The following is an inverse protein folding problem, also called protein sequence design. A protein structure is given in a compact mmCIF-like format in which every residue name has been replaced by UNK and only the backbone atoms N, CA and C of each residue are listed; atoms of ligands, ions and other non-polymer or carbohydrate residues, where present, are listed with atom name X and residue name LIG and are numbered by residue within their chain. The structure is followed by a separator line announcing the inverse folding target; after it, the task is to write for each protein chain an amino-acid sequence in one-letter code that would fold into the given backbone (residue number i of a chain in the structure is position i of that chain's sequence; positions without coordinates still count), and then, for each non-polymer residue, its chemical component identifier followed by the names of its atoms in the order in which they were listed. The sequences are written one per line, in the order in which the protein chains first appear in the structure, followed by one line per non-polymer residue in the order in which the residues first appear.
data_IF_790589010852
#
_entry.id   IF_790589010852
#
_cell.length_a   1.000
_cell.length_b   1.000
_cell.length_c   1.000
_cell.angle_alpha   90.00
_cell.angle_beta   90.00
_cell.angle_gamma   90.00
#
_symmetry.space_group_name_H-M   'P 1'
#
loop_
_entity.id
_entity.type
_entity.pdbx_description
1 polymer ?
#
# COMPACT_ATOMS: atom_id res chain seq x y z
N UNK A 1 -11.32 6.73 -31.37
CA UNK A 1 -10.60 6.06 -30.27
C UNK A 1 -10.78 7.05 -28.73
N UNK A 2 -11.48 6.87 -28.08
CA UNK A 2 -11.65 8.39 -26.58
C UNK A 2 -10.37 7.72 -25.41
N UNK A 3 -9.78 9.45 -25.62
CA UNK A 3 -8.60 9.42 -24.76
C UNK A 3 -8.38 8.92 -23.20
N UNK A 4 -10.00 8.82 -22.71
CA UNK A 4 -10.60 8.37 -21.82
C UNK A 4 -10.23 6.94 -21.68
N UNK A 5 -10.86 6.32 -22.75
CA UNK A 5 -10.59 4.72 -22.30
C UNK A 5 -8.84 4.53 -22.57
N UNK A 6 -7.97 5.06 -23.47
CA UNK A 6 -6.64 5.08 -23.21
C UNK A 6 -6.27 5.12 -22.16
N UNK A 7 -6.36 6.01 -21.34
CA UNK A 7 -6.36 6.35 -19.89
C UNK A 7 -6.45 5.80 -19.61
N UNK A 8 -8.02 4.65 -19.26
CA UNK A 8 -8.10 3.58 -18.14
C UNK A 8 -7.55 2.72 -18.20
N UNK A 9 -7.13 2.17 -19.26
CA UNK A 9 -6.14 1.35 -19.41
C UNK A 9 -5.21 0.98 -19.56
N UNK A 10 -4.32 1.78 -19.77
CA UNK A 10 -2.72 2.55 -19.47
C UNK A 10 -2.81 2.26 -17.54
N UNK A 11 -3.87 2.79 -17.19
CA UNK A 11 -3.53 2.91 -15.75
C UNK A 11 -4.09 1.23 -14.75
N UNK A 12 -4.98 0.89 -15.48
CA UNK A 12 -5.24 -0.54 -15.04
C UNK A 12 -3.84 -1.84 -15.33
N UNK A 13 -3.72 -1.26 -16.33
CA UNK A 13 -1.83 -2.32 -16.68
C UNK A 13 -1.25 -1.73 -15.43
N UNK A 14 -1.15 -0.64 -15.42
CA UNK A 14 0.36 -0.46 -14.21
C UNK A 14 -0.28 -0.93 -12.95
N UNK A 15 -1.59 -0.94 -12.79
CA UNK A 15 -1.81 -1.46 -11.65
C UNK A 15 -1.34 -3.03 -11.67
N UNK A 16 -2.07 -3.70 -12.52
CA UNK A 16 -1.62 -5.35 -12.62
C UNK A 16 0.11 -5.34 -12.49
N UNK A 17 0.70 -5.12 -13.50
CA UNK A 17 2.10 -5.03 -13.56
C UNK A 17 2.64 -5.21 -12.02
N UNK A 18 2.67 -3.77 -11.43
CA UNK A 18 2.98 -3.34 -10.07
C UNK A 18 2.54 -4.11 -8.94
N UNK A 19 0.79 -4.77 -8.53
CA UNK A 19 0.27 -5.92 -8.28
C UNK A 19 1.12 -6.86 -8.33
N UNK A 20 1.55 -7.56 -9.25
CA UNK A 20 2.13 -8.50 -10.04
C UNK A 20 3.43 -8.96 -9.41
N UNK A 21 4.19 -7.72 -9.61
CA UNK A 21 5.43 -7.52 -8.91
C UNK A 21 5.46 -7.88 -7.33
N UNK A 22 4.81 -7.28 -6.44
CA UNK A 22 4.25 -6.99 -5.23
C UNK A 22 3.72 -8.44 -4.51
N UNK A 23 3.10 -9.33 -5.26
CA UNK A 23 2.24 -10.17 -5.04
C UNK A 23 2.75 -11.86 -5.72
N UNK A 24 4.73 -11.35 -5.83
CA UNK A 24 5.39 -12.68 -6.58
C UNK A 24 5.51 -13.72 -5.27
N UNK A 25 5.18 -15.18 -6.03
CA UNK A 25 5.03 -16.09 -4.82
C UNK A 25 3.71 -16.72 -4.25
N UNK A 26 2.70 -15.52 -4.02
CA UNK A 26 2.06 -15.40 -3.28
C UNK A 26 0.73 -16.25 -3.67
N UNK A 27 -0.07 -16.87 -3.11
CA UNK A 27 -1.45 -17.85 -3.51
C UNK A 27 -2.16 -16.80 -4.48
N UNK A 28 -2.92 -17.54 -5.17
CA UNK A 28 -3.89 -16.97 -5.73
C UNK A 28 -5.28 -15.74 -5.47
N UNK A 29 -5.42 -16.11 -3.93
CA UNK A 29 -6.53 -15.05 -3.30
C UNK A 29 -5.48 -13.89 -2.77
N UNK A 30 -4.52 -13.95 -2.08
CA UNK A 30 -3.09 -12.69 -1.90
C UNK A 30 -3.51 -12.31 -3.43
N UNK A 31 -3.09 -12.68 -4.21
CA UNK A 31 -2.45 -11.98 -5.48
C UNK A 31 -4.13 -11.26 -5.90
N UNK A 32 -5.26 -11.66 -6.16
CA UNK A 32 -6.30 -10.70 -5.88
C UNK A 32 -7.08 -9.72 -5.29
N UNK A 33 -6.60 -9.91 -3.63
CA UNK A 33 -6.64 -9.22 -2.81
C UNK A 33 -5.29 -7.51 -2.77
N UNK A 34 -4.26 -8.36 -2.90
CA UNK A 34 -3.42 -7.05 -3.13
C UNK A 34 -3.98 -5.88 -4.46
N UNK A 35 -4.29 -6.94 -5.78
CA UNK A 35 -4.95 -5.80 -6.90
C UNK A 35 -6.01 -5.37 -6.53
N UNK A 36 -6.68 -6.00 -6.15
CA UNK A 36 -8.25 -5.32 -5.42
C UNK A 36 -8.03 -3.90 -4.66
N UNK A 37 -7.09 -4.08 -3.66
CA UNK A 37 -6.07 -3.04 -2.33
C UNK A 37 -5.93 -1.85 -3.35
N UNK A 38 -4.68 -2.35 -4.33
CA UNK A 38 -4.25 -1.08 -4.92
C UNK A 38 -4.87 -0.23 -6.02
N UNK A 39 -5.82 -0.90 -6.83
CA UNK A 39 -7.20 -0.64 -7.80
C UNK A 39 -7.44 0.45 -6.72
N UNK A 40 -8.45 -0.22 -5.74
CA UNK A 40 -9.48 0.76 -5.60
C UNK A 40 -8.53 1.54 -4.42
N UNK A 41 -7.88 1.64 -3.63
CA UNK A 41 -6.95 2.53 -3.30
C UNK A 41 -6.90 4.28 -4.56
N UNK A 42 -5.95 3.90 -5.31
CA UNK A 42 -6.08 4.56 -6.50
C UNK A 42 -7.43 4.92 -7.12
N UNK A 43 -7.89 4.58 -7.11
CA UNK A 43 -9.34 4.80 -8.04
C UNK A 43 -10.18 5.82 -6.87
N UNK A 44 -10.54 5.33 -5.98
CA UNK A 44 -11.26 6.28 -4.52
C UNK A 44 -10.14 7.38 -4.43
N UNK A 45 -9.08 7.31 -4.19
CA UNK A 45 -7.96 8.15 -3.83
C UNK A 45 -8.25 8.45 -2.41
N UNK A 46 -9.29 7.17 -1.54
CA UNK A 46 -9.08 7.17 -0.41
C UNK A 46 -8.63 5.16 0.11
N UNK A 47 -8.42 5.42 1.55
CA UNK A 47 -8.10 4.12 2.12
C UNK A 47 -8.97 3.44 2.83
N UNK A 48 -10.44 4.09 2.59
CA UNK A 48 -11.67 3.64 3.64
C UNK A 48 -11.97 2.32 2.63
N UNK A 49 -12.72 1.26 3.29
CA UNK A 49 -13.05 -0.36 3.00
C UNK A 49 -14.14 0.36 1.92
N UNK A 50 -15.27 0.67 2.75
CA UNK A 50 -16.32 1.37 1.47
C UNK A 50 -16.19 1.98 0.43
N UNK A 51 -15.23 2.92 0.71
CA UNK A 51 -14.73 3.58 -0.82
C UNK A 51 -13.75 3.06 -2.00
N UNK A 52 -13.22 2.38 -1.18
CA UNK A 52 -12.21 1.17 -2.52
C UNK A 52 -13.38 -0.01 -2.67
N UNK A 53 -14.62 -0.30 -1.85
CA UNK A 53 -15.22 -1.79 -2.56
C UNK A 53 -16.46 -0.66 -3.59
N UNK A 54 -16.53 0.62 -3.29
CA UNK A 54 -17.70 1.54 -4.55
C UNK A 54 -17.09 1.06 -5.59
N UNK A 55 -15.59 1.63 -5.81
CA UNK A 55 -15.09 1.61 -6.73
C UNK A 55 -14.55 0.08 -7.72
N UNK A 56 -14.36 -1.06 -6.73
CA UNK A 56 -13.96 -2.71 -7.43
C UNK A 56 -15.44 -2.66 -8.62
N UNK A 57 -14.86 -2.61 -9.96
CA UNK A 57 -16.03 -2.97 -10.90
C UNK A 57 -16.33 -4.76 -11.13
N UNK A 58 -17.23 -5.06 -9.96
CA UNK A 58 -17.68 -6.25 -9.33
C UNK A 58 -19.00 -6.32 -9.27
N UNK A 59 -19.77 -7.17 -10.31
CA UNK A 59 -20.87 -7.20 -9.66
C UNK A 59 -21.60 -7.86 -8.78
N UNK A 60 -21.14 -7.58 -7.45
CA UNK A 60 -22.01 -8.10 -5.96
C UNK A 60 -22.54 -6.24 -5.40
N UNK A 61 -22.86 -7.17 -4.26
CA UNK A 61 -23.40 -6.25 -3.06
C UNK A 61 -22.41 -5.47 -2.53
N UNK A 62 -22.08 -3.81 -2.17
CA UNK A 62 -21.27 -3.50 -1.77
C UNK A 62 -20.91 -3.81 -0.20
N UNK A 63 -21.65 -4.16 0.41
CA UNK A 63 -21.25 -5.05 1.70
C UNK A 63 -20.90 -6.46 1.68
N UNK A 64 -21.12 -6.89 0.70
CA UNK A 64 -20.02 -8.42 0.27
C UNK A 64 -18.76 -7.80 0.30
N UNK A 65 -18.44 -7.01 -0.92
CA UNK A 65 -16.90 -6.24 -1.27
C UNK A 65 -16.47 -6.22 -0.19
N UNK A 66 -16.86 -5.26 0.95
CA UNK A 66 -16.65 -4.82 1.75
C UNK A 66 -16.11 -6.07 3.04
N UNK A 67 -16.93 -6.77 2.95
CA UNK A 67 -16.48 -7.69 4.38
C UNK A 67 -15.57 -8.87 3.82
N UNK A 68 -15.35 -8.97 2.60
CA UNK A 68 -14.44 -9.74 1.89
C UNK A 68 -13.07 -9.16 1.76
N UNK A 69 -13.30 -7.41 1.82
CA UNK A 69 -11.46 -6.53 1.78
C UNK A 69 -10.98 -7.04 3.39
N UNK A 70 -12.40 -6.62 4.23
CA UNK A 70 -12.33 -6.79 5.49
C UNK A 70 -11.20 -7.88 6.23
N UNK A 71 -12.03 -9.37 5.49
CA UNK A 71 -11.62 -10.33 6.05
C UNK A 71 -10.20 -10.91 5.45
N UNK A 72 -10.32 -10.03 4.22
CA UNK A 72 -8.60 -10.96 3.31
C UNK A 72 -7.67 -9.62 4.66
N UNK A 73 -8.23 -8.55 4.93
CA UNK A 73 -7.21 -8.10 5.70
C UNK A 73 -6.78 -8.58 6.70
N UNK A 74 -7.46 -9.26 7.58
CA UNK A 74 -7.44 -9.72 8.90
C UNK A 74 -6.79 -11.74 9.26
N UNK A 75 -6.87 -11.82 7.79
CA UNK A 75 -6.05 -13.58 7.49
C UNK A 75 -5.34 -13.44 6.79
N UNK A 76 -4.54 -12.45 6.15
CA UNK A 76 -3.20 -12.10 5.33
C UNK A 76 -2.37 -11.41 5.95
N UNK A 77 -1.31 -11.90 7.00
CA UNK A 77 -0.10 -11.04 7.24
C UNK A 77 0.68 -10.97 6.06
N UNK A 78 0.36 -10.08 5.25
CA UNK A 78 1.35 -9.39 4.40
C UNK A 78 2.18 -8.80 4.40
N UNK A 79 2.80 -8.29 5.50
CA UNK A 79 3.70 -6.66 6.46
C UNK A 79 4.83 -6.98 5.61
N UNK A 80 4.92 -8.25 6.13
CA UNK A 80 6.57 -8.36 5.76
C UNK A 80 7.28 -8.97 4.15
N UNK A 81 6.12 -9.32 3.67
CA UNK A 81 6.04 -9.93 1.91
C UNK A 81 6.45 -8.65 1.47
N UNK A 82 4.73 -7.92 1.68
CA UNK A 82 4.85 -6.53 0.67
C UNK A 82 6.49 -5.99 1.14
N UNK A 83 6.75 -5.59 2.14
CA UNK A 83 7.81 -4.73 2.61
C UNK A 83 9.35 -4.96 2.24
N UNK A 84 9.53 -6.84 2.20
CA UNK A 84 10.51 -7.03 1.64
C UNK A 84 10.80 -6.65 -0.12
N UNK A 85 9.26 -7.07 -0.69
CA UNK A 85 9.25 -6.60 -2.53
C UNK A 85 9.46 -5.28 -2.51
N UNK A 86 9.21 -4.14 -1.68
CA UNK A 86 8.84 -3.05 -1.60
C UNK A 86 10.59 -2.58 -1.92
N UNK A 87 11.35 -3.49 -0.78
CA UNK A 87 12.64 -2.85 -0.13
C UNK A 87 13.52 -3.55 -1.45
N UNK A 88 12.94 -4.67 -2.18
CA UNK A 88 13.75 -5.20 -3.53
C UNK A 88 13.53 -4.42 -4.73
N UNK A 89 12.43 -4.08 -4.69
CA UNK A 89 12.54 -3.16 -5.63
C UNK A 89 12.72 -1.52 -5.57
N UNK A 90 13.41 -0.97 -4.63
CA UNK A 90 14.00 0.43 -4.33
C UNK A 90 15.33 0.10 -4.31
N UNK A 91 16.25 -0.90 -3.46
CA UNK A 91 17.68 -1.31 -3.66
C UNK A 91 17.72 -1.01 -4.47
N UNK A 92 17.77 -1.10 -5.97
CA UNK A 92 18.41 -1.41 -7.27
C UNK A 92 17.99 0.02 -8.26
N UNK A 93 17.28 1.11 -7.26
CA UNK A 93 17.18 2.21 -7.82
C UNK A 93 17.80 3.33 -7.16
N UNK A 94 18.28 3.11 -5.74
CA UNK A 94 18.71 4.20 -5.01
C UNK A 94 20.54 3.88 -5.39
N UNK A 95 21.35 5.18 -5.07
CA UNK A 95 22.56 5.34 -5.19
C UNK A 95 23.04 5.96 -4.23
N UNK A 96 24.45 5.84 -3.50
CA UNK A 96 25.14 5.89 -2.56
C UNK A 96 24.89 7.52 -2.03
N UNK A 97 24.88 8.36 -3.58
CA UNK A 97 24.51 9.74 -3.62
C UNK A 97 23.21 10.17 -3.09
N UNK A 98 22.01 9.47 -3.42
CA UNK A 98 20.88 9.37 -3.08
C UNK A 98 20.59 10.47 -1.57
N UNK A 99 20.20 11.48 -1.61
CA UNK A 99 19.30 11.70 -0.49
C UNK A 99 17.98 11.33 -0.29
N UNK A 100 17.56 10.47 0.56
CA UNK A 100 16.13 10.03 1.02
C UNK A 100 15.73 10.92 2.28
N UNK A 101 14.89 11.79 2.03
CA UNK A 101 14.06 12.81 3.01
C UNK A 101 12.72 11.75 3.76
N UNK A 102 12.28 11.94 4.82
CA UNK A 102 11.34 11.24 5.35
C UNK A 102 10.90 12.57 6.20
N UNK A 103 9.46 13.02 6.32
CA UNK A 103 8.46 13.77 7.17
C UNK A 103 7.76 13.01 8.23
N UNK A 104 8.13 13.45 9.15
CA UNK A 104 7.36 12.88 10.25
C UNK A 104 6.45 13.40 10.57
N UNK A 105 5.19 12.60 10.53
CA UNK A 105 4.00 13.78 10.33
C UNK A 105 3.17 12.93 12.06
N UNK A 106 2.93 13.33 12.83
CA UNK A 106 2.22 12.90 13.80
C UNK A 106 0.97 13.04 13.55
N UNK A 107 0.21 11.13 13.54
CA UNK A 107 -0.83 11.18 13.45
C UNK A 107 -1.68 11.08 14.83
N UNK A 108 -2.14 12.25 14.94
CA UNK A 108 -2.73 12.70 16.28
C UNK A 108 -4.37 11.89 15.92
N UNK A 109 -4.28 11.20 16.97
CA UNK A 109 -6.23 10.87 16.76
C UNK A 109 -6.54 10.26 18.26
N UNK A 110 -7.25 11.69 18.65
CA UNK A 110 -7.41 12.27 19.99
C UNK A 110 -8.45 11.01 20.45
N UNK A 111 -9.71 10.63 19.65
CA UNK A 111 -10.67 10.05 20.15
C UNK A 111 -9.55 8.26 20.27
N UNK A 112 -8.67 8.30 19.96
CA UNK A 112 -7.88 6.68 20.09
C UNK A 112 -7.49 6.05 21.60
N UNK A 113 -7.80 6.16 22.59
CA UNK A 113 -7.76 5.38 23.59
C UNK A 113 -6.80 4.25 23.97
N UNK A 114 -6.86 3.23 22.85
CA UNK A 114 -5.77 1.98 22.89
C UNK A 114 -5.55 1.73 21.59
N UNK A 115 -4.20 2.57 21.20
CA UNK A 115 -4.26 2.12 19.95
C UNK A 115 -2.26 1.75 20.39
N UNK A 116 -2.31 0.42 20.63
CA UNK A 116 -1.53 -0.13 21.05
C UNK A 116 0.01 0.23 19.79
N UNK A 117 0.13 0.73 18.90
CA UNK A 117 1.66 1.20 18.21
C UNK A 117 1.05 2.88 17.60
N UNK A 118 1.40 3.72 18.40
CA UNK A 118 1.35 5.22 17.80
C UNK A 118 2.57 4.82 17.21
N UNK A 119 3.42 4.43 15.86
CA UNK A 119 4.59 4.60 15.50
C UNK A 119 4.97 6.53 14.84
N UNK A 120 5.91 6.69 15.61
CA UNK A 120 6.00 8.47 15.80
C UNK A 120 7.15 7.98 14.88
N UNK A 121 7.47 7.49 13.14
CA UNK A 121 8.41 7.44 12.40
C UNK A 121 9.19 9.21 12.36
N UNK A 122 10.53 8.91 13.38
CA UNK A 122 11.31 9.84 12.82
C UNK A 122 12.03 9.93 11.73
N UNK A 123 12.35 10.22 11.19
CA UNK A 123 13.14 10.67 9.98
C UNK A 123 14.57 10.22 9.64
N UNK A 124 15.21 9.88 8.74
CA UNK A 124 16.99 9.55 9.00
C UNK A 124 17.05 10.20 7.47
N UNK A 125 17.99 11.21 7.31
CA UNK A 125 18.58 11.20 5.86
C UNK A 125 19.54 10.51 5.60
N UNK A 126 20.26 9.56 5.14
CA UNK A 126 21.41 8.62 4.75
C UNK A 126 21.93 9.29 4.15
N UNK A 127 23.04 9.79 4.53
CA UNK A 127 24.89 9.94 3.72
C UNK A 127 25.23 8.71 4.14
N UNK A 128 25.99 8.57 3.05
CA UNK A 128 26.94 7.32 3.62
C UNK A 128 27.89 7.38 5.14
N UNK A 129 27.92 7.04 5.68
CA UNK A 129 28.51 6.91 7.19
C UNK A 129 27.92 7.51 8.21
N UNK A 130 26.75 7.62 8.29
CA UNK A 130 25.68 7.88 9.33
C UNK A 130 25.21 7.07 10.12
N UNK A 131 25.29 6.39 11.26
CA UNK A 131 24.09 5.97 11.75
C UNK A 131 22.73 6.14 11.82
N UNK A 132 21.48 5.00 11.74
CA UNK A 132 20.17 5.57 11.74
C UNK A 132 19.88 5.30 13.09
N UNK A 133 19.61 6.43 14.16
CA UNK A 133 18.82 5.91 15.42
C UNK A 133 17.36 6.31 14.60
N UNK A 134 16.27 5.26 15.01
CA UNK A 134 15.13 5.34 15.10
C UNK A 134 14.61 5.51 16.51
N UNK A 135 14.07 6.70 16.79
CA UNK A 135 13.37 6.46 17.93
C UNK A 135 11.74 5.82 18.06
N UNK A 136 11.37 4.84 18.69
CA UNK A 136 9.91 4.51 18.68
C UNK A 136 9.78 4.99 20.62
N UNK A 137 8.46 5.63 20.72
CA UNK A 137 8.15 6.03 22.00
C UNK A 137 6.84 5.47 21.89
#
# INVERSE_FOLDING_TARGET
MDSKSLLSNRFSSQVKNFSGILSKDLSKLCKGFIYDMLFGIEKAKDIKLTEISRDLCENIALIKKENRLSQNLLNFDLSEHINNELYRLSSGKLNNEDVIAIDPEDISKPYAKEMNTCVVFGMVAIKKGLEVIIYVK
#
